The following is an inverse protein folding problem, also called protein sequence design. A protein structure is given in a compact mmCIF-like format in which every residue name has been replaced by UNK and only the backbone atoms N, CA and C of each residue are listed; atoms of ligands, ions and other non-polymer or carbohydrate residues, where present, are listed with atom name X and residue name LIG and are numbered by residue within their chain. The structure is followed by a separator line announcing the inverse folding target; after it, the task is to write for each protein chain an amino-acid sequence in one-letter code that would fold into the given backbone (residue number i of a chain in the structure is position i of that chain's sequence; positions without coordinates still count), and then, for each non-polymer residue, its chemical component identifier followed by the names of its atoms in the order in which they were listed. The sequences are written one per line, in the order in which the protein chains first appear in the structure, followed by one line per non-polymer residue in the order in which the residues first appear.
data_IF_379243370980
#
_entry.id   IF_379243370980
#
_cell.length_a   1.000
_cell.length_b   1.000
_cell.length_c   1.000
_cell.angle_alpha   90.00
_cell.angle_beta   90.00
_cell.angle_gamma   90.00
#
_symmetry.space_group_name_H-M   'P 1'
#
loop_
_entity.id
_entity.type
_entity.pdbx_description
1 polymer ?
#
# COMPACT_ATOMS: atom_id res chain seq x y z
N UNK A 1 1.61 -47.39 -33.20
CA UNK A 1 1.03 -46.11 -33.31
C UNK A 1 -0.14 -46.01 -32.26
N UNK A 2 -0.66 -46.35 -31.53
CA UNK A 2 -1.34 -45.77 -30.67
C UNK A 2 -1.14 -45.55 -29.23
N UNK A 3 0.69 -46.45 -28.92
CA UNK A 3 0.95 -46.09 -27.96
C UNK A 3 1.53 -44.80 -27.88
N UNK A 4 2.45 -44.32 -29.32
CA UNK A 4 2.99 -43.29 -29.21
C UNK A 4 2.19 -41.99 -29.49
N UNK A 5 1.10 -41.93 -29.66
CA UNK A 5 0.16 -40.87 -29.73
C UNK A 5 -0.37 -40.67 -28.28
N UNK A 6 -0.78 -41.75 -27.46
CA UNK A 6 -1.24 -41.77 -26.13
C UNK A 6 0.05 -40.53 -25.18
N UNK A 7 1.29 -41.30 -25.39
CA UNK A 7 2.21 -40.02 -24.56
C UNK A 7 2.18 -38.90 -24.84
N UNK A 8 2.16 -38.61 -26.17
CA UNK A 8 1.79 -37.12 -26.65
C UNK A 8 0.60 -36.52 -25.57
N UNK A 9 -0.72 -37.07 -26.01
CA UNK A 9 -1.11 -36.29 -25.22
C UNK A 9 -1.07 -36.28 -23.87
N UNK A 10 -0.60 -37.16 -23.18
CA UNK A 10 -0.40 -36.70 -21.87
C UNK A 10 0.77 -36.19 -22.13
N UNK A 11 1.99 -36.00 -21.82
CA UNK A 11 2.61 -34.94 -22.12
C UNK A 11 2.35 -33.43 -22.13
N UNK A 12 1.37 -33.29 -23.60
CA UNK A 12 0.72 -32.15 -23.39
C UNK A 12 -0.61 -31.90 -22.18
N UNK A 13 -1.07 -33.06 -21.73
CA UNK A 13 -1.74 -32.46 -20.56
C UNK A 13 -1.32 -32.04 -19.25
N UNK A 14 -0.01 -32.62 -19.37
CA UNK A 14 0.40 -31.93 -17.56
C UNK A 14 1.64 -30.56 -17.93
N UNK A 15 1.75 -30.29 -19.37
CA UNK A 15 2.00 -28.54 -19.96
C UNK A 15 0.95 -27.77 -19.21
N UNK A 16 -0.30 -28.40 -19.91
CA UNK A 16 -1.29 -27.51 -19.66
C UNK A 16 -1.69 -27.66 -18.82
N UNK A 17 -1.36 -28.64 -17.77
CA UNK A 17 -1.69 -28.25 -16.40
C UNK A 17 -0.83 -27.73 -15.25
N UNK A 18 0.29 -27.40 -15.63
CA UNK A 18 1.62 -26.54 -15.15
C UNK A 18 0.98 -25.14 -15.35
N UNK A 19 1.02 -24.84 -16.72
CA UNK A 19 0.55 -23.59 -16.62
C UNK A 19 -0.53 -22.80 -16.24
N UNK A 20 -1.79 -23.84 -16.16
CA UNK A 20 -2.73 -23.35 -15.50
C UNK A 20 -2.66 -22.57 -13.46
N UNK A 21 -1.50 -23.38 -12.78
CA UNK A 21 -1.29 -23.43 -11.90
C UNK A 21 -0.34 -21.46 -11.57
N UNK A 22 0.57 -21.95 -12.54
CA UNK A 22 1.36 -20.77 -12.46
C UNK A 22 0.61 -18.76 -13.02
N UNK A 23 -0.03 -19.60 -14.06
CA UNK A 23 -1.12 -18.62 -14.31
C UNK A 23 -2.13 -17.94 -13.14
N UNK A 24 -2.35 -18.85 -12.70
CA UNK A 24 -3.09 -18.35 -11.16
C UNK A 24 -2.65 -17.55 -10.06
N UNK A 25 -1.07 -18.32 -9.94
CA UNK A 25 -0.36 -17.50 -9.07
C UNK A 25 0.26 -16.30 -9.81
N UNK A 26 0.86 -16.35 -10.84
CA UNK A 26 0.36 -14.88 -11.23
C UNK A 26 -0.08 -13.47 -11.39
N UNK A 27 -1.68 -13.93 -11.49
CA UNK A 27 -2.22 -13.10 -10.92
C UNK A 27 -2.74 -12.69 -9.79
N UNK A 28 -2.39 -13.85 -9.13
CA UNK A 28 -2.55 -13.33 -7.51
C UNK A 28 -1.44 -12.00 -7.25
N UNK A 29 0.21 -12.42 -7.53
CA UNK A 29 1.28 -11.42 -7.38
C UNK A 29 1.17 -9.96 -8.15
N UNK A 30 0.39 -9.87 -8.92
CA UNK A 30 -0.02 -8.62 -9.63
C UNK A 30 -1.10 -8.16 -9.11
N UNK A 31 -1.73 -8.58 -8.46
CA UNK A 31 -2.70 -8.08 -7.41
C UNK A 31 -2.26 -7.51 -6.17
N UNK A 32 -1.70 -8.43 -5.67
CA UNK A 32 -0.95 -7.48 -4.40
C UNK A 32 0.26 -6.87 -4.93
N UNK A 33 1.05 -6.68 -6.31
CA UNK A 33 1.97 -6.08 -6.26
C UNK A 33 1.19 -4.58 -6.83
N UNK A 34 -0.25 -4.60 -7.53
CA UNK A 34 -0.79 -3.70 -7.97
C UNK A 34 -1.52 -2.76 -6.69
N UNK A 35 -1.25 -3.63 -5.16
CA UNK A 35 -2.34 -2.71 -3.89
C UNK A 35 -0.69 -2.42 -3.20
N UNK A 36 0.55 -3.34 -3.18
CA UNK A 36 1.81 -2.53 -2.85
C UNK A 36 2.06 -0.90 -3.56
N UNK A 37 2.09 -0.99 -4.57
CA UNK A 37 1.90 0.30 -5.18
C UNK A 37 1.17 1.45 -4.63
N UNK A 38 -0.18 1.34 -5.01
CA UNK A 38 -1.51 1.97 -4.64
C UNK A 38 -1.56 2.29 -3.24
N UNK A 39 -1.25 1.90 -2.06
CA UNK A 39 -0.87 2.31 -0.75
C UNK A 39 0.30 3.33 -0.19
N UNK A 40 1.76 2.66 -1.28
CA UNK A 40 2.75 3.59 -1.33
C UNK A 40 2.36 5.17 -2.04
N UNK A 41 1.57 4.99 -3.11
CA UNK A 41 1.10 6.47 -3.70
C UNK A 41 0.33 7.07 -2.36
N UNK A 42 -0.78 6.85 -2.28
CA UNK A 42 -1.84 7.22 -1.16
C UNK A 42 -0.55 7.47 0.12
N UNK A 43 0.29 6.74 0.70
CA UNK A 43 0.80 7.79 1.45
C UNK A 43 1.66 8.56 0.99
N UNK A 44 2.56 9.03 0.20
CA UNK A 44 3.35 9.78 -0.28
C UNK A 44 2.29 10.96 -0.43
N UNK A 45 1.17 10.72 -1.05
CA UNK A 45 0.08 12.00 -1.54
C UNK A 45 -0.42 12.48 -0.17
N UNK A 46 -0.60 11.75 0.31
CA UNK A 46 -1.59 12.24 2.25
C UNK A 46 0.20 12.58 2.92
N UNK A 47 1.68 12.79 2.28
CA UNK A 47 2.24 13.21 3.25
C UNK A 47 2.52 14.43 2.91
N UNK A 48 2.40 14.84 0.91
CA UNK A 48 2.49 15.93 1.04
C UNK A 48 1.29 16.79 0.94
N UNK A 49 0.09 16.62 0.96
CA UNK A 49 -0.95 17.29 1.84
C UNK A 49 -1.05 17.50 3.15
N UNK A 50 -0.01 16.96 4.19
CA UNK A 50 -0.40 16.98 5.39
C UNK A 50 0.83 18.04 5.76
N UNK A 51 2.42 18.04 4.99
CA UNK A 51 3.36 19.01 4.67
C UNK A 51 2.36 20.41 3.67
N UNK A 52 1.23 20.35 2.77
CA UNK A 52 0.50 21.75 3.10
C UNK A 52 -0.20 22.08 4.31
N UNK A 53 -0.26 21.19 4.90
CA UNK A 53 -1.40 21.63 6.00
C UNK A 53 -0.41 22.09 6.58
N UNK A 54 0.75 21.79 7.63
CA UNK A 54 1.63 22.27 7.93
C UNK A 54 1.88 23.75 7.84
N UNK A 55 2.26 24.13 6.32
CA UNK A 55 2.68 25.22 6.20
C UNK A 55 2.16 26.40 6.36
N UNK A 56 0.11 25.70 5.93
CA UNK A 56 -0.95 26.70 5.88
C UNK A 56 -0.86 27.27 8.05
N UNK A 57 -0.96 28.92 7.64
CA UNK A 57 -1.40 29.57 9.48
C UNK A 57 -2.73 29.11 9.74
N UNK A 58 -2.46 28.27 11.05
CA UNK A 58 -4.11 28.24 12.00
C UNK A 58 -5.37 29.36 11.73
N UNK A 59 -5.11 30.04 11.27
CA UNK A 59 -6.00 31.56 10.92
C UNK A 59 -7.03 31.13 10.03
N UNK A 60 -5.94 29.85 8.61
CA UNK A 60 -6.69 29.43 7.84
C UNK A 60 -7.23 28.24 7.58
N UNK A 61 -7.38 27.81 8.70
CA UNK A 61 -7.40 26.22 9.50
C UNK A 61 -5.96 25.18 8.48
N UNK A 62 -4.87 25.57 9.01
CA UNK A 62 -3.79 24.96 8.69
C UNK A 62 -3.05 24.36 9.90
N UNK A 63 -2.11 24.23 9.88
CA UNK A 63 -1.22 23.48 11.08
C UNK A 63 -0.14 25.27 11.61
N UNK A 64 0.10 25.87 11.76
CA UNK A 64 0.58 26.52 11.88
C UNK A 64 1.97 26.48 12.02
N UNK A 65 2.66 25.20 11.53
CA UNK A 65 4.30 24.99 11.92
C UNK A 65 4.02 24.12 13.09
N UNK A 66 2.83 23.36 13.14
CA UNK A 66 3.05 22.15 13.95
C UNK A 66 1.79 21.11 13.49
N UNK A 67 2.41 19.92 13.92
CA UNK A 67 1.81 18.59 13.47
C UNK A 67 0.46 17.61 14.40
N UNK A 68 0.88 18.69 15.65
CA UNK A 68 0.39 17.97 16.56
C UNK A 68 -1.59 17.95 16.63
N UNK A 69 -1.76 19.01 16.12
CA UNK A 69 -3.67 18.50 15.55
C UNK A 69 -3.59 17.93 14.44
N UNK A 70 -2.66 17.33 13.97
CA UNK A 70 -3.15 17.22 12.48
C UNK A 70 -3.74 15.78 12.12
N UNK A 71 -5.10 15.93 11.82
CA UNK A 71 -6.35 15.06 11.09
C UNK A 71 -6.48 14.19 10.05
N UNK A 72 -6.71 13.28 9.65
CA UNK A 72 -7.23 13.17 8.41
C UNK A 72 -8.21 14.19 7.96
N UNK A 73 -8.91 14.35 8.84
CA UNK A 73 -10.50 15.11 8.55
C UNK A 73 -10.18 16.50 7.98
N UNK A 74 -8.55 17.24 8.85
CA UNK A 74 -8.06 18.45 8.72
C UNK A 74 -7.82 18.84 6.56
N UNK A 75 -7.46 17.23 6.09
CA UNK A 75 -7.28 17.21 4.79
C UNK A 75 -8.28 16.61 3.94
N UNK A 76 -9.57 16.68 4.74
CA UNK A 76 -10.71 16.35 3.95
C UNK A 76 -10.12 15.13 3.21
N UNK A 77 -9.78 13.68 4.14
CA UNK A 77 -9.47 12.20 3.90
C UNK A 77 -10.37 11.51 5.11
N UNK A 78 -10.64 9.83 4.84
CA UNK A 78 -11.29 9.17 5.19
C UNK A 78 -10.43 8.42 5.68
N UNK A 79 -10.15 7.88 7.20
CA UNK A 79 -9.05 6.87 7.30
C UNK A 79 -9.32 5.68 6.52
N UNK A 80 -10.75 5.36 5.89
CA UNK A 80 -10.59 3.95 5.23
C UNK A 80 -10.88 4.59 3.73
N UNK A 81 -10.04 3.58 3.43
CA UNK A 81 -10.01 4.00 1.42
C UNK A 81 -10.10 2.75 0.64
N UNK A 82 -10.42 2.70 -0.48
CA UNK A 82 -10.54 1.84 -1.61
C UNK A 82 -9.13 1.05 -1.69
N UNK A 83 -8.09 1.61 -1.31
CA UNK A 83 -6.78 0.80 -1.32
C UNK A 83 -6.66 0.19 0.08
N UNK A 84 -6.73 0.85 1.20
CA UNK A 84 -6.40 0.16 2.65
C UNK A 84 -7.06 1.03 3.83
N UNK A 85 -6.56 1.31 5.08
CA UNK A 85 -6.70 1.83 5.85
C UNK A 85 -5.46 2.22 6.47
N UNK A 86 -6.02 3.80 6.31
CA UNK A 86 -4.90 5.04 7.10
C UNK A 86 -4.71 5.73 8.46
N UNK A 87 -3.82 5.31 9.30
CA UNK A 87 -3.41 5.48 10.14
C UNK A 87 -2.59 6.38 10.91
N UNK A 88 -2.25 7.25 11.57
CA UNK A 88 -1.75 8.36 12.23
C UNK A 88 -1.52 7.90 13.33
N UNK A 89 0.20 8.18 13.96
CA UNK A 89 0.25 8.17 15.38
C UNK A 89 1.69 9.01 15.21
N UNK A 90 2.34 8.62 16.41
CA UNK A 90 3.70 9.67 16.97
C UNK A 90 3.52 10.90 16.80
N UNK A 91 2.36 11.78 16.94
CA UNK A 91 2.24 13.49 16.37
C UNK A 91 2.52 14.16 17.21
N UNK A 92 3.93 15.03 16.48
CA UNK A 92 4.83 15.80 17.60
C UNK A 92 4.50 17.02 16.17
N UNK A 93 4.95 18.58 16.97
CA UNK A 93 5.61 19.27 16.27
C UNK A 93 5.86 19.42 15.37
N UNK A 94 6.97 18.66 14.76
CA UNK A 94 8.53 18.63 13.89
C UNK A 94 7.67 17.12 13.14
N UNK A 95 6.97 16.21 13.50
CA UNK A 95 7.03 15.16 12.51
C UNK A 95 5.64 14.03 13.05
N UNK A 96 5.16 13.39 12.29
CA UNK A 96 3.98 12.22 12.72
C UNK A 96 4.52 10.95 11.86
N UNK A 97 3.98 10.07 12.01
CA UNK A 97 3.91 8.78 11.29
C UNK A 97 2.37 8.34 10.62
N UNK A 98 2.81 8.39 9.43
CA UNK A 98 1.67 7.53 8.83
C UNK A 98 2.02 6.21 8.45
N UNK A 99 0.77 5.20 8.89
CA UNK A 99 0.72 4.07 8.49
C UNK A 99 -0.33 3.53 7.94
N UNK A 100 -0.16 3.15 5.69
CA UNK A 100 -1.09 2.57 5.69
C UNK A 100 -1.83 1.06 5.26
N UNK A 101 -2.54 0.44 5.90
CA UNK A 101 -2.61 -0.83 5.83
C UNK A 101 -3.46 -1.33 4.65
N UNK A 102 -2.36 -1.76 3.52
CA UNK A 102 -3.55 -2.51 2.75
C UNK A 102 -4.70 -3.33 2.41
N UNK A 103 -5.03 -3.86 1.69
CA UNK A 103 -6.31 -5.04 1.52
C UNK A 103 -5.45 -6.30 1.35
N UNK A 104 -4.65 -6.21 0.49
CA UNK A 104 -4.08 -7.82 -0.27
C UNK A 104 -2.99 -8.11 1.39
N UNK A 105 -2.65 -9.91 1.10
CA UNK A 105 -1.71 -10.11 1.96
C UNK A 105 -0.87 -10.46 1.10
N UNK A 106 0.41 -10.00 1.01
CA UNK A 106 1.68 -10.07 -0.31
C UNK A 106 2.62 -11.72 -0.08
N UNK A 107 2.30 -12.29 1.29
CA UNK A 107 2.91 -13.33 1.22
C UNK A 107 2.36 -14.21 1.84
N UNK A 108 0.66 -14.30 2.29
CA UNK A 108 -0.21 -15.26 2.58
C UNK A 108 -0.14 -15.37 4.03
N UNK A 109 0.48 -14.77 5.04
CA UNK A 109 0.48 -15.29 6.25
C UNK A 109 -0.59 -14.94 7.17
N UNK A 110 -1.62 -14.32 6.37
CA UNK A 110 -2.62 -13.36 7.28
C UNK A 110 -3.04 -12.22 7.46
N UNK A 111 -1.65 -11.67 7.58
CA UNK A 111 -1.38 -9.92 7.66
C UNK A 111 -1.48 -9.17 6.40
N UNK A 112 -2.00 -8.03 6.33
CA UNK A 112 -2.36 -7.28 5.32
C UNK A 112 -1.12 -6.34 4.76
N UNK A 113 -0.87 -5.55 3.99
CA UNK A 113 0.82 -5.75 3.96
C UNK A 113 0.50 -3.98 4.20
N UNK A 114 1.32 -3.11 5.16
CA UNK A 114 1.58 -2.01 5.37
C UNK A 114 2.51 -1.33 5.33
N UNK A 115 2.56 -0.33 4.89
CA UNK A 115 3.38 1.03 4.24
C UNK A 115 3.41 1.65 5.67
N UNK A 116 4.61 2.29 5.81
CA UNK A 116 4.95 3.29 6.87
C UNK A 116 5.86 4.12 6.34
N UNK A 117 5.25 5.68 6.75
CA UNK A 117 6.06 6.45 6.61
C UNK A 117 6.24 7.27 7.48
N UNK A 118 7.38 8.16 7.70
CA UNK A 118 7.53 9.52 8.99
C UNK A 118 7.68 10.37 7.77
N UNK A 119 6.54 11.20 8.57
CA UNK A 119 6.69 12.83 7.81
C UNK A 119 7.27 14.12 8.78
N UNK A 120 7.95 14.75 8.15
CA UNK A 120 8.31 15.98 8.46
C UNK A 120 7.80 16.97 7.90
N UNK A 121 8.13 18.30 8.22
CA UNK A 121 7.70 19.59 7.72
C UNK A 121 8.34 20.22 6.02
N UNK A 122 9.40 19.12 5.67
CA UNK A 122 10.26 19.94 5.13
C UNK A 122 10.58 18.27 4.02
N UNK A 123 10.21 17.38 4.98
CA UNK A 123 10.84 15.47 3.93
C UNK A 123 10.20 14.76 4.83
N UNK A 124 10.01 13.28 3.93
CA UNK A 124 9.71 12.07 4.75
C UNK A 124 10.90 11.35 4.70
N UNK A 125 10.62 10.15 5.59
CA UNK A 125 11.77 9.23 6.10
C UNK A 125 11.42 8.23 4.38
N UNK A 126 12.35 7.08 4.32
CA UNK A 126 11.92 5.98 3.23
C UNK A 126 10.20 5.16 3.77
N UNK A 127 9.71 5.04 2.94
CA UNK A 127 8.22 3.99 3.11
C UNK A 127 8.77 2.46 3.56
N UNK A 128 8.64 2.41 4.75
CA UNK A 128 8.92 0.84 5.08
C UNK A 128 7.63 0.21 4.91
N UNK A 129 8.29 -0.91 4.34
CA UNK A 129 6.76 -1.79 3.52
C UNK A 129 7.38 -3.03 4.41
N UNK A 130 6.32 -3.16 5.42
CA UNK A 130 5.95 -4.86 5.71
C UNK A 130 4.67 -5.84 5.35
N UNK A 131 5.65 -6.51 4.51
CA UNK A 131 4.46 -8.07 3.93
C UNK A 131 4.11 -8.62 5.38
#
# INVERSE_FOLDING_TARGET
MGTQQLMLIVLGVIIVGIAIVVGIQMFGQSAVEANKNAIVHQAISLALMAQEWYRKPEALGGGGRSFENFTLESISKDSVTEDGTIRISNRTTNSFVVTVIGKEDGDGDGTPVTVRLTVYADSTSDPVITD
#
